data_IF_851460663488
#
_entry.id   IF_851460663488
#
_cell.length_a   1.000
_cell.length_b   1.000
_cell.length_c   1.000
_cell.angle_alpha   90.00
_cell.angle_beta   90.00
_cell.angle_gamma   90.00
#
_symmetry.space_group_name_H-M   'P 1'
#
loop_
_entity.id
_entity.type
_entity.pdbx_description
1 polymer ?
#
# COMPACT_ATOMS: atom_id res chain seq x y z
N UNK A 1 32.06 -22.06 4.77
CA UNK A 1 31.60 -21.07 3.76
C UNK A 1 30.71 -20.31 3.91
N UNK A 2 31.38 -18.96 3.99
CA UNK A 2 30.58 -17.79 4.39
C UNK A 2 30.23 -17.05 3.05
N UNK A 3 28.72 -17.25 3.27
CA UNK A 3 27.85 -16.34 2.10
C UNK A 3 28.17 -14.67 2.32
N UNK A 4 28.65 -14.79 0.72
CA UNK A 4 29.04 -13.14 0.73
C UNK A 4 28.12 -12.15 1.31
N UNK A 5 28.12 -11.49 2.72
CA UNK A 5 27.14 -10.44 2.88
C UNK A 5 27.25 -9.46 2.15
N UNK A 6 26.59 -9.45 1.25
CA UNK A 6 26.72 -7.70 0.31
C UNK A 6 26.41 -6.93 1.48
N UNK A 7 26.85 -6.12 1.89
CA UNK A 7 27.36 -4.72 2.74
C UNK A 7 26.37 -3.84 2.24
N UNK A 8 25.84 -3.30 2.96
CA UNK A 8 24.76 -1.87 2.43
C UNK A 8 25.63 -0.32 2.24
N UNK A 9 25.87 -0.15 1.00
CA UNK A 9 26.13 1.01 0.44
C UNK A 9 25.20 2.10 0.26
N UNK A 10 25.26 3.18 1.16
CA UNK A 10 24.58 4.10 1.35
C UNK A 10 24.10 5.16 -0.31
N UNK A 11 25.21 4.84 -1.00
CA UNK A 11 25.13 5.65 -2.28
C UNK A 11 24.69 4.92 -3.60
N UNK A 12 24.81 3.88 -3.37
CA UNK A 12 23.94 2.70 -4.21
C UNK A 12 22.71 2.99 -4.17
N UNK A 13 22.54 3.01 -2.49
CA UNK A 13 20.98 3.44 -2.26
C UNK A 13 20.27 4.24 -2.97
N UNK A 14 20.97 5.49 -2.64
CA UNK A 14 20.62 6.82 -2.65
C UNK A 14 20.11 6.79 -4.44
N UNK A 15 21.29 6.61 -5.46
CA UNK A 15 21.22 6.35 -6.46
C UNK A 15 19.59 5.44 -7.33
N UNK A 16 19.92 4.30 -7.01
CA UNK A 16 18.55 2.96 -7.11
C UNK A 16 17.05 4.41 -6.63
N UNK A 17 17.05 4.46 -5.68
CA UNK A 17 16.00 5.24 -4.90
C UNK A 17 15.65 6.42 -5.64
N UNK A 18 16.56 7.34 -6.24
CA UNK A 18 16.63 8.41 -7.14
C UNK A 18 15.99 7.68 -8.57
N UNK A 19 16.60 7.31 -9.34
CA UNK A 19 16.09 6.31 -10.69
C UNK A 19 15.24 5.95 -10.66
N UNK A 20 14.11 4.70 -9.48
CA UNK A 20 12.80 4.18 -9.11
C UNK A 20 11.89 5.43 -9.27
N UNK A 21 11.83 7.08 -8.46
CA UNK A 21 11.41 7.73 -8.30
C UNK A 21 10.91 8.23 -9.74
N UNK A 22 12.41 9.00 -10.18
CA UNK A 22 12.65 9.84 -11.69
C UNK A 22 11.51 8.83 -12.88
N UNK A 23 12.06 7.49 -12.70
CA UNK A 23 11.54 6.60 -13.97
C UNK A 23 10.18 6.38 -13.58
N UNK A 24 9.64 6.66 -12.81
CA UNK A 24 8.41 5.78 -12.24
C UNK A 24 7.10 7.11 -11.92
N UNK A 25 7.80 7.94 -11.95
CA UNK A 25 7.14 9.81 -12.09
C UNK A 25 5.96 9.78 -10.56
N UNK A 26 7.29 9.19 -9.39
CA UNK A 26 6.81 8.81 -8.34
C UNK A 26 6.97 10.39 -7.60
N UNK A 27 5.51 10.64 -6.35
CA UNK A 27 5.54 11.92 -6.22
C UNK A 27 7.47 11.47 -5.10
N UNK A 28 7.83 12.58 -4.63
CA UNK A 28 9.05 12.94 -3.79
C UNK A 28 8.36 12.86 -2.30
N UNK A 29 7.41 13.26 -1.58
CA UNK A 29 6.43 12.66 -0.63
C UNK A 29 5.95 11.07 -0.29
N UNK A 30 6.25 10.69 -1.12
CA UNK A 30 6.38 9.11 -1.04
C UNK A 30 7.28 8.54 0.23
N UNK A 31 8.61 9.08 -0.17
CA UNK A 31 9.71 8.48 1.13
C UNK A 31 9.25 9.30 2.08
N UNK A 32 8.57 10.38 2.62
CA UNK A 32 8.15 10.55 3.73
C UNK A 32 6.59 9.45 4.38
N UNK A 33 6.17 8.95 3.56
CA UNK A 33 5.17 7.76 3.74
C UNK A 33 5.78 6.98 4.94
N UNK A 34 4.88 7.11 5.82
CA UNK A 34 4.89 5.49 6.92
C UNK A 34 4.76 4.39 6.32
N UNK A 35 3.88 3.94 5.00
CA UNK A 35 3.95 2.52 4.86
C UNK A 35 5.26 2.28 3.58
N UNK A 36 5.84 3.05 3.08
CA UNK A 36 7.36 3.16 2.55
C UNK A 36 8.21 2.81 3.59
N UNK A 37 8.37 3.53 4.83
CA UNK A 37 9.25 3.51 5.91
C UNK A 37 9.42 1.82 6.49
N UNK A 38 7.79 1.60 6.84
CA UNK A 38 7.70 -0.04 6.97
C UNK A 38 7.90 -0.82 6.35
N UNK A 39 7.79 -0.67 5.17
CA UNK A 39 8.00 -1.56 4.25
C UNK A 39 9.56 -1.84 3.87
N UNK A 40 10.23 -1.19 3.74
CA UNK A 40 11.81 -1.01 3.77
C UNK A 40 12.40 -1.70 5.49
N UNK A 41 12.09 -1.45 6.09
CA UNK A 41 12.17 -1.64 7.76
C UNK A 41 12.07 -2.87 7.66
N UNK A 42 11.21 -3.85 7.43
CA UNK A 42 10.49 -5.18 7.23
C UNK A 42 11.47 -6.02 6.78
N UNK A 43 11.70 -5.27 4.80
CA UNK A 43 12.65 -6.13 3.77
C UNK A 43 13.96 -6.18 4.94
N UNK A 44 14.72 -4.88 5.40
CA UNK A 44 15.71 -4.79 6.09
C UNK A 44 16.18 -5.81 7.40
N UNK A 45 14.65 -6.46 8.02
CA UNK A 45 14.85 -7.05 9.13
C UNK A 45 14.83 -8.58 8.67
N UNK A 46 14.48 -8.73 7.32
CA UNK A 46 14.29 -10.34 6.91
C UNK A 46 15.33 -10.71 6.03
N UNK A 47 16.32 -9.93 5.82
CA UNK A 47 17.02 -9.64 4.92
C UNK A 47 18.66 -10.56 5.77
N UNK A 48 18.03 -11.79 6.18
CA UNK A 48 19.07 -12.71 6.06
C UNK A 48 19.72 -13.34 5.33
N UNK A 49 18.35 -13.64 3.96
CA UNK A 49 18.68 -14.41 2.75
C UNK A 49 18.64 -13.54 1.51
N UNK A 50 19.58 -13.05 0.75
CA UNK A 50 19.44 -12.04 -0.04
C UNK A 50 18.22 -12.98 -0.97
N UNK A 51 18.10 -13.92 -1.38
CA UNK A 51 17.13 -15.18 -2.06
C UNK A 51 15.44 -14.91 -2.08
N UNK A 52 14.96 -14.76 -0.75
CA UNK A 52 13.65 -14.40 -0.46
C UNK A 52 12.80 -13.31 -1.23
N UNK A 53 13.52 -12.64 -0.60
CA UNK A 53 12.62 -11.44 -1.78
C UNK A 53 12.74 -11.16 -3.11
N UNK A 54 13.77 -11.79 -4.15
CA UNK A 54 13.15 -11.92 -5.41
C UNK A 54 12.07 -12.99 -5.60
N UNK A 55 12.33 -13.97 -5.13
CA UNK A 55 11.16 -15.31 -5.35
C UNK A 55 9.63 -14.14 -4.82
N UNK A 56 9.97 -13.23 -3.93
CA UNK A 56 8.07 -12.98 -3.54
C UNK A 56 7.90 -11.78 -3.92
N UNK A 57 8.86 -11.23 -5.11
CA UNK A 57 8.19 -9.65 -5.68
C UNK A 57 7.47 -9.92 -7.16
N UNK A 58 6.53 -9.19 -7.08
CA UNK A 58 5.72 -9.22 -8.23
C UNK A 58 5.83 -9.11 -9.33
N UNK A 59 5.77 -10.00 -10.53
CA UNK A 59 6.10 -9.51 -11.83
C UNK A 59 5.46 -8.51 -12.37
N UNK A 60 4.16 -8.53 -11.86
CA UNK A 60 2.83 -7.92 -12.80
C UNK A 60 2.69 -7.02 -11.94
N UNK A 61 1.75 -5.35 -12.84
CA UNK A 61 1.06 -5.31 -11.52
C UNK A 61 -0.51 -5.83 -11.81
N UNK A 62 -1.08 -6.97 -12.44
CA UNK A 62 -2.39 -7.72 -12.15
C UNK A 62 -1.87 -8.57 -10.73
N UNK A 63 -1.02 -8.95 -10.70
CA UNK A 63 -0.14 -9.49 -8.95
C UNK A 63 -0.85 -8.52 -8.22
N UNK A 64 -0.51 -7.25 -8.15
CA UNK A 64 -0.71 -6.16 -7.27
C UNK A 64 -1.96 -5.72 -7.00
N UNK A 65 -2.80 -5.69 -8.41
CA UNK A 65 -3.85 -5.49 -8.34
C UNK A 65 -4.65 -6.75 -7.35
N UNK A 66 -4.55 -7.97 -7.83
CA UNK A 66 -5.52 -8.96 -7.23
C UNK A 66 -5.19 -9.16 -5.40
N UNK A 67 -3.86 -8.95 -5.24
CA UNK A 67 -3.64 -9.07 -3.84
C UNK A 67 -4.61 -7.36 -3.05
N UNK A 68 -4.63 -6.56 -4.11
CA UNK A 68 -5.02 -5.42 -2.86
C UNK A 68 -6.94 -5.62 -2.91
N UNK A 69 -7.15 -6.30 -4.16
CA UNK A 69 -8.73 -6.84 -3.84
C UNK A 69 -8.83 -8.03 -3.16
N UNK A 70 -8.13 -8.76 -2.61
CA UNK A 70 -7.98 -9.89 -1.66
C UNK A 70 -7.82 -9.08 -0.68
N UNK A 71 -7.18 -8.08 -0.36
CA UNK A 71 -7.35 -7.03 1.56
C UNK A 71 -8.01 -6.60 1.16
N UNK A 72 -8.77 -5.74 0.21
CA UNK A 72 -10.09 -5.02 0.25
C UNK A 72 -11.27 -5.77 0.73
N UNK A 73 -11.43 -7.31 0.40
CA UNK A 73 -12.48 -7.64 0.22
C UNK A 73 -12.61 -8.60 1.67
N UNK A 74 -11.19 -9.04 2.40
CA UNK A 74 -11.06 -9.48 3.52
C UNK A 74 -11.73 -8.44 5.04
N UNK A 75 -10.92 -7.34 4.70
CA UNK A 75 -11.39 -6.14 5.34
C UNK A 75 -12.76 -5.78 5.21
N UNK A 76 -13.11 -5.78 4.08
CA UNK A 76 -14.32 -5.56 3.93
C UNK A 76 -15.61 -6.59 4.56
N UNK A 77 -15.02 -7.89 4.59
CA UNK A 77 -15.92 -8.54 5.35
C UNK A 77 -15.74 -8.58 7.03
N UNK A 78 -14.49 -8.28 7.42
CA UNK A 78 -14.55 -7.75 8.85
C UNK A 78 -15.43 -6.38 9.41
N UNK A 79 -15.53 -5.76 8.41
CA UNK A 79 -16.06 -4.45 8.83
C UNK A 79 -17.70 -4.57 8.87
N UNK A 80 -18.41 -5.29 8.10
CA UNK A 80 -19.01 -5.86 7.72
C UNK A 80 -20.04 -6.30 9.30
N UNK A 81 -18.94 -7.68 9.35
CA UNK A 81 -19.04 -8.04 10.76
C UNK A 81 -19.33 -7.15 11.84
N UNK A 82 -18.40 -6.38 11.66
CA UNK A 82 -18.43 -5.51 12.94
C UNK A 82 -20.19 -4.53 13.04
N UNK A 83 -19.62 -4.28 11.56
CA UNK A 83 -21.16 -3.01 11.77
C UNK A 83 -22.99 -3.26 11.95
N UNK A 84 -22.67 -5.31 11.95
CA UNK A 84 -24.20 -5.42 12.29
C UNK A 84 -24.26 -5.68 13.35
N UNK A 85 -23.30 -5.13 14.83
CA UNK A 85 -23.79 -5.04 15.72
C UNK A 85 -23.92 -3.62 16.16
N UNK A 86 -24.12 -2.54 14.69
CA UNK A 86 -24.09 -1.17 15.21
C UNK A 86 -25.64 -1.13 14.36
N UNK A 87 -26.46 0.18 15.38
CA UNK A 87 -27.79 0.22 15.32
C UNK A 87 -28.13 1.47 14.38
N UNK A 88 -26.95 2.08 14.13
CA UNK A 88 -27.43 3.55 13.41
C UNK A 88 -26.36 4.03 12.39
N UNK A 89 -26.24 4.00 11.51
CA UNK A 89 -25.26 4.26 9.79
C UNK A 89 -25.27 5.18 9.55
N UNK A 90 -24.94 6.63 9.45
CA UNK A 90 -25.28 7.39 9.00
C UNK A 90 -24.23 7.50 7.28
N UNK A 91 -25.00 8.31 6.23
CA UNK A 91 -24.16 7.98 5.07
C UNK A 91 -24.15 9.83 4.31
N UNK A 92 -22.95 10.07 3.84
CA UNK A 92 -22.78 11.51 3.45
C UNK A 92 -22.55 10.85 1.61
N UNK A 93 -22.87 11.33 0.79
CA UNK A 93 -22.70 11.55 -0.52
C UNK A 93 -22.01 12.90 -1.64
N UNK A 94 -20.74 12.99 -2.04
CA UNK A 94 -20.30 13.48 -2.46
C UNK A 94 -20.73 13.98 -4.14
N UNK A 95 -21.09 14.30 -4.65
CA UNK A 95 -21.02 14.54 -6.59
C UNK A 95 -20.37 15.42 -6.46
N UNK A 96 -19.22 15.28 -7.87
CA UNK A 96 -18.85 16.26 -8.49
C UNK A 96 -18.93 15.68 -10.24
N UNK A 97 -18.90 16.50 -10.89
CA UNK A 97 -18.59 16.54 -12.36
C UNK A 97 -17.40 16.86 -12.76
N UNK A 98 -16.13 16.29 -13.32
CA UNK A 98 -15.26 16.13 -13.68
C UNK A 98 -15.32 17.27 -15.16
N UNK A 99 -14.18 18.04 -15.48
CA UNK A 99 -14.27 18.85 -16.90
C UNK A 99 -14.13 17.57 -18.28
N UNK A 100 -13.81 16.51 -18.14
CA UNK A 100 -14.35 15.15 -19.07
C UNK A 100 -15.76 14.64 -18.96
N UNK A 101 -16.42 15.61 -18.39
CA UNK A 101 -18.37 15.07 -18.52
C UNK A 101 -18.25 13.62 -18.07
N UNK A 102 -17.17 13.29 -16.98
CA UNK A 102 -17.54 12.05 -16.26
C UNK A 102 -18.11 12.64 -15.30
N UNK A 103 -19.12 11.97 -14.47
CA UNK A 103 -19.62 11.90 -12.94
C UNK A 103 -18.87 11.08 -11.85
N UNK A 104 -18.63 11.65 -10.55
CA UNK A 104 -17.80 10.98 -9.57
C UNK A 104 -18.60 10.68 -8.67
N UNK A 105 -19.12 10.02 -8.04
CA UNK A 105 -19.79 9.96 -6.56
C UNK A 105 -19.39 9.03 -5.55
N UNK A 106 -19.10 10.45 -4.67
CA UNK A 106 -18.33 9.45 -3.30
C UNK A 106 -19.52 9.41 -2.45
N UNK A 107 -19.24 8.00 -1.85
CA UNK A 107 -20.21 7.50 -0.74
C UNK A 107 -19.37 7.16 0.82
N UNK A 108 -19.48 8.01 1.55
CA UNK A 108 -19.19 7.78 2.73
C UNK A 108 -19.89 7.24 3.75
N UNK A 109 -19.68 6.33 4.57
CA UNK A 109 -20.92 6.05 5.62
C UNK A 109 -19.94 6.26 7.20
N UNK A 110 -20.84 6.85 8.02
CA UNK A 110 -20.38 6.78 9.59
C UNK A 110 -20.71 6.35 10.15
N UNK A 111 -20.22 5.67 11.40
CA UNK A 111 -20.76 4.90 12.63
C UNK A 111 -20.10 5.17 13.66
N UNK A 112 -20.79 5.23 15.07
CA UNK A 112 -19.41 5.40 16.22
C UNK A 112 -19.07 4.31 16.91
N UNK A 113 -17.90 3.78 17.18
CA UNK A 113 -17.63 2.79 17.98
C UNK A 113 -18.00 2.97 19.33
N UNK A 114 -18.38 1.78 19.77
CA UNK A 114 -19.19 1.81 21.02
C UNK A 114 -18.07 1.26 22.14
N UNK A 115 -16.46 1.39 21.94
CA UNK A 115 -15.36 1.60 23.11
C UNK A 115 -15.08 2.37 23.13
#
# INVERSE_FOLDING_TARGET
NSIPRIQFNSNIFKQLLIQWIVLCHISFRQVEQLSFCLLLSYLSSISTSYTAIPQCLPCSGTTVCNWTMQLFLQQKQALIQLLESHYILHFSFNLWTSGNHLVLLELVAYWINKD
#
